data_IF_141819036654
#
_entry.id   IF_141819036654
#
_cell.length_a   1.000
_cell.length_b   1.000
_cell.length_c   1.000
_cell.angle_alpha   90.00
_cell.angle_beta   90.00
_cell.angle_gamma   90.00
#
_symmetry.space_group_name_H-M   'P 1'
#
loop_
_entity.id
_entity.type
_entity.pdbx_description
1 polymer ?
#
# COMPACT_ATOMS: atom_id res chain seq x y z
N UNK A 1 6.43 23.20 10.81
CA UNK A 1 6.93 22.09 11.88
C UNK A 1 5.68 21.00 12.76
N UNK A 2 5.01 21.23 12.30
CA UNK A 2 4.19 20.10 12.67
C UNK A 2 3.81 19.05 12.07
N UNK A 3 3.31 19.31 10.44
CA UNK A 3 3.61 17.40 9.60
C UNK A 3 4.79 16.83 9.64
N UNK A 4 5.99 17.45 10.76
CA UNK A 4 6.90 16.52 10.76
C UNK A 4 6.71 15.04 11.87
N UNK A 5 5.99 16.07 12.84
CA UNK A 5 5.82 15.15 14.08
C UNK A 5 4.74 14.87 13.88
N UNK A 6 3.48 15.27 13.13
CA UNK A 6 2.13 14.22 12.30
C UNK A 6 2.80 12.98 11.65
N UNK A 7 3.53 13.03 10.58
CA UNK A 7 4.43 12.19 9.81
C UNK A 7 5.18 11.09 10.91
N UNK A 8 5.84 11.51 12.04
CA UNK A 8 6.48 10.48 12.54
C UNK A 8 5.25 9.83 13.53
N UNK A 9 4.87 10.20 14.32
CA UNK A 9 3.40 9.62 14.47
C UNK A 9 2.57 8.66 13.69
N UNK A 10 2.52 8.73 12.24
CA UNK A 10 2.03 8.49 11.94
C UNK A 10 2.69 6.79 11.53
N UNK A 11 3.89 6.91 11.44
CA UNK A 11 5.45 6.06 11.06
C UNK A 11 5.11 4.99 12.57
N UNK A 12 4.72 5.37 13.45
CA UNK A 12 4.68 4.75 14.68
C UNK A 12 3.11 4.25 14.51
N UNK A 13 2.39 4.58 14.17
CA UNK A 13 0.92 4.11 14.23
C UNK A 13 0.79 2.99 13.12
N UNK A 14 1.70 3.40 11.82
CA UNK A 14 1.53 2.02 11.05
C UNK A 14 2.11 0.87 11.09
N UNK A 15 3.85 1.41 12.14
CA UNK A 15 4.54 0.19 12.27
C UNK A 15 3.90 -0.73 13.44
N UNK A 16 2.97 -0.20 14.51
CA UNK A 16 2.27 -0.91 15.13
C UNK A 16 0.89 -1.85 14.59
N UNK A 17 0.39 -0.85 13.76
CA UNK A 17 -0.39 -1.56 12.42
C UNK A 17 0.10 -3.09 12.33
N UNK A 18 1.36 -3.24 11.63
CA UNK A 18 1.78 -4.25 10.54
C UNK A 18 2.51 -5.48 11.81
N UNK A 19 2.59 -5.10 12.66
CA UNK A 19 2.99 -6.24 13.59
C UNK A 19 1.99 -6.31 14.78
N UNK A 20 0.43 -5.69 14.54
CA UNK A 20 -0.52 -6.75 14.51
C UNK A 20 -1.23 -7.53 13.82
N UNK A 21 -1.42 -7.07 12.51
CA UNK A 21 -1.64 -7.59 11.08
C UNK A 21 -0.80 -8.39 11.15
N UNK A 22 0.17 -8.99 11.13
CA UNK A 22 1.24 -10.47 11.46
C UNK A 22 0.80 -11.00 12.60
N UNK A 23 0.36 -10.82 13.62
CA UNK A 23 -0.19 -11.57 15.01
C UNK A 23 -1.41 -12.23 14.51
N UNK A 24 -2.58 -11.47 14.09
CA UNK A 24 -3.35 -12.01 13.98
C UNK A 24 -3.43 -12.75 12.72
N UNK A 25 -2.92 -12.81 11.38
CA UNK A 25 -2.52 -13.70 10.28
C UNK A 25 -1.78 -15.03 10.97
N UNK A 26 -0.93 -14.40 11.94
CA UNK A 26 -0.17 -15.63 12.59
C UNK A 26 -1.15 -16.91 13.54
N UNK A 27 -1.75 -16.24 14.37
CA UNK A 27 -2.18 -16.68 15.22
C UNK A 27 -3.61 -17.30 15.20
N UNK A 28 -4.50 -16.58 13.85
CA UNK A 28 -5.87 -16.97 14.02
C UNK A 28 -5.98 -17.94 12.72
N UNK A 29 -4.94 -17.99 11.59
CA UNK A 29 -5.19 -18.68 10.81
C UNK A 29 -6.09 -17.74 9.41
N UNK A 30 -6.60 -16.62 9.68
CA UNK A 30 -7.36 -15.80 8.74
C UNK A 30 -6.75 -16.37 7.41
N UNK A 31 -7.52 -16.53 6.78
CA UNK A 31 -6.85 -16.26 4.97
C UNK A 31 -6.97 -14.74 5.05
N UNK A 32 -5.93 -14.30 4.08
CA UNK A 32 -5.47 -13.48 3.82
C UNK A 32 -6.86 -12.29 3.18
N UNK A 33 -7.69 -12.79 2.11
CA UNK A 33 -8.94 -12.40 1.36
C UNK A 33 -10.19 -12.34 2.70
N UNK A 34 -10.26 -12.90 4.21
CA UNK A 34 -11.31 -12.96 4.89
C UNK A 34 -10.26 -11.40 5.53
N UNK A 35 -8.97 -11.72 5.72
CA UNK A 35 -8.55 -10.71 6.67
C UNK A 35 -8.70 -9.20 6.30
N UNK A 36 -8.73 -9.14 4.81
CA UNK A 36 -8.83 -7.38 3.87
C UNK A 36 -10.26 -7.75 3.92
N UNK A 37 -11.30 -8.31 3.90
CA UNK A 37 -12.34 -8.18 3.59
C UNK A 37 -13.20 -7.26 5.33
N UNK A 38 -12.40 -7.68 5.87
CA UNK A 38 -12.89 -7.03 7.84
C UNK A 38 -12.08 -6.18 7.99
N UNK A 39 -11.09 -5.82 7.12
CA UNK A 39 -10.18 -4.89 7.77
C UNK A 39 -10.86 -3.16 6.63
N UNK A 40 -11.67 -3.73 5.44
CA UNK A 40 -12.30 -2.78 4.54
C UNK A 40 -13.29 -2.38 5.59
N UNK A 41 -14.27 -3.50 5.78
CA UNK A 41 -15.58 -3.05 6.98
C UNK A 41 -15.43 -2.40 7.73
N UNK A 42 -14.29 -2.44 8.83
CA UNK A 42 -13.67 -1.91 9.71
C UNK A 42 -13.36 0.22 9.21
N UNK A 43 -12.26 -0.30 7.99
CA UNK A 43 -12.40 0.93 7.54
C UNK A 43 -13.40 2.00 7.45
N UNK A 44 -14.55 1.46 6.80
CA UNK A 44 -15.98 2.16 6.70
C UNK A 44 -16.50 3.13 7.59
N UNK A 45 -16.18 2.14 8.94
CA UNK A 45 -16.19 3.07 10.13
C UNK A 45 -16.06 4.01 10.58
N UNK A 46 -15.16 4.76 9.89
CA UNK A 46 -14.83 5.98 9.49
C UNK A 46 -14.35 6.78 8.59
N UNK A 47 -14.91 5.96 7.83
CA UNK A 47 -15.51 6.72 6.73
C UNK A 47 -16.60 7.59 6.60
N UNK A 48 -17.67 7.27 7.40
CA UNK A 48 -18.98 7.37 7.76
C UNK A 48 -19.08 9.08 8.07
N UNK A 49 -18.24 9.07 9.31
CA UNK A 49 -17.99 10.14 9.49
C UNK A 49 -17.26 11.49 8.71
N UNK A 50 -16.59 11.41 7.55
CA UNK A 50 -16.33 12.07 6.72
C UNK A 50 -17.07 12.34 5.61
N UNK A 51 -18.39 11.36 5.68
CA UNK A 51 -19.16 11.56 4.69
C UNK A 51 -20.23 12.65 5.42
N UNK A 52 -20.43 13.05 6.66
CA UNK A 52 -21.21 13.85 7.16
C UNK A 52 -20.96 14.79 7.50
N UNK A 53 -19.48 15.11 7.72
CA UNK A 53 -18.85 16.46 8.36
C UNK A 53 -18.07 16.72 7.45
N UNK A 54 -17.31 16.54 6.51
CA UNK A 54 -16.54 16.71 5.53
C UNK A 54 -16.73 17.21 4.15
N UNK A 55 -17.87 17.27 3.77
CA UNK A 55 -19.19 17.99 3.00
C UNK A 55 -18.65 16.96 1.25
N UNK A 56 -18.31 16.14 1.59
CA UNK A 56 -17.84 14.96 -0.28
C UNK A 56 -18.95 15.14 -0.92
N UNK A 57 -18.44 15.83 -2.05
CA UNK A 57 -19.10 16.21 -2.87
C UNK A 57 -18.90 15.25 -4.20
N UNK A 58 -19.63 14.63 -4.99
CA UNK A 58 -19.66 13.83 -6.41
C UNK A 58 -19.61 14.65 -7.31
N UNK A 59 -18.17 14.05 -7.95
CA UNK A 59 -17.81 15.10 -9.31
C UNK A 59 -17.23 14.64 -10.39
N UNK A 60 -18.16 14.55 -11.57
CA UNK A 60 -18.24 13.65 -12.26
C UNK A 60 -17.35 14.61 -13.19
N UNK A 61 -16.10 13.35 -14.11
CA UNK A 61 -16.07 12.38 -14.15
C UNK A 61 -15.06 11.73 -12.68
N UNK A 62 -14.36 12.49 -12.02
CA UNK A 62 -13.27 12.48 -10.98
C UNK A 62 -13.49 11.41 -9.98
N UNK A 63 -14.84 11.98 -9.69
CA UNK A 63 -15.32 10.85 -8.37
C UNK A 63 -15.23 9.22 -8.41
N UNK A 64 -15.25 9.07 -10.49
CA UNK A 64 -15.38 7.69 -10.80
C UNK A 64 -14.28 7.42 -10.53
N UNK A 65 -13.05 8.21 -11.17
CA UNK A 65 -12.08 7.41 -11.00
C UNK A 65 -11.41 7.30 -9.89
N UNK A 66 -11.87 8.04 -8.80
CA UNK A 66 -11.13 7.92 -7.52
C UNK A 66 -11.71 6.66 -7.15
N UNK A 67 -13.23 6.26 -7.02
CA UNK A 67 -13.87 4.68 -7.08
C UNK A 67 -13.01 3.34 -7.59
N UNK A 68 -12.89 3.70 -8.68
CA UNK A 68 -11.84 2.97 -9.65
C UNK A 68 -10.62 2.54 -8.87
N UNK A 69 -10.24 3.75 -8.38
CA UNK A 69 -8.67 3.76 -8.50
C UNK A 69 -8.79 2.70 -6.64
N UNK A 70 -9.78 2.90 -6.11
CA UNK A 70 -9.83 2.47 -4.97
C UNK A 70 -9.85 1.29 -4.91
N UNK A 71 -11.18 0.79 -6.05
CA UNK A 71 -11.36 -0.85 -6.72
C UNK A 71 -9.84 -1.41 -6.90
N UNK A 72 -8.81 -0.91 -7.26
CA UNK A 72 -7.37 -1.50 -7.80
C UNK A 72 -6.79 -1.52 -6.31
N UNK A 73 -6.86 -1.39 -5.76
CA UNK A 73 -6.11 -1.09 -4.48
C UNK A 73 -5.97 -2.45 -3.74
N UNK A 74 -7.35 -3.31 -3.62
CA UNK A 74 -7.61 -4.51 -2.63
C UNK A 74 -6.78 -4.89 -3.09
N UNK A 75 -6.95 -5.01 -4.68
CA UNK A 75 -5.12 -6.57 -5.59
C UNK A 75 -4.31 -6.43 -4.47
N UNK A 76 -3.27 -5.24 -4.54
CA UNK A 76 -1.88 -5.41 -3.88
C UNK A 76 -2.22 -5.61 -2.69
N UNK A 77 -2.97 -4.91 -2.11
CA UNK A 77 -3.43 -5.39 -0.39
C UNK A 77 -3.58 -7.13 -0.39
N UNK A 78 -3.95 -7.32 -0.99
CA UNK A 78 -4.36 -9.40 -0.68
C UNK A 78 -2.53 -9.65 -0.92
N UNK A 79 -1.83 -9.78 -1.89
CA UNK A 79 -0.65 -9.89 -1.98
C UNK A 79 0.40 -9.63 -0.87
N UNK A 80 0.33 -8.43 -0.49
CA UNK A 80 0.86 -8.05 0.55
C UNK A 80 0.32 -9.08 2.08
N UNK A 81 -0.73 -8.90 2.43
CA UNK A 81 -0.86 -9.79 3.59
C UNK A 81 -0.61 -11.28 3.14
N UNK A 82 -0.67 -11.52 2.56
CA UNK A 82 0.16 -13.32 1.74
C UNK A 82 1.57 -13.10 2.30
N UNK A 83 2.10 -12.46 1.69
CA UNK A 83 3.02 -12.07 1.83
C UNK A 83 3.51 -12.25 3.27
N UNK A 84 3.01 -11.37 4.14
CA UNK A 84 2.56 -10.92 5.72
C UNK A 84 2.33 -12.48 6.41
N UNK A 85 1.75 -13.09 6.15
CA UNK A 85 1.21 -14.87 6.52
C UNK A 85 2.27 -15.49 6.26
N UNK A 86 3.42 -15.40 5.42
CA UNK A 86 4.56 -16.82 5.30
C UNK A 86 6.03 -15.52 5.68
N UNK A 87 6.08 -14.76 5.86
CA UNK A 87 7.65 -14.07 6.06
C UNK A 87 7.47 -13.01 7.14
N UNK A 88 8.90 -12.70 7.48
CA UNK A 88 9.27 -11.89 8.62
C UNK A 88 8.67 -10.17 8.30
N UNK A 89 7.84 -9.80 9.29
CA UNK A 89 7.25 -8.50 9.02
C UNK A 89 8.27 -7.29 8.91
N UNK A 90 9.81 -7.65 9.29
CA UNK A 90 10.74 -6.77 8.60
C UNK A 90 11.01 -6.86 7.64
N UNK A 91 10.84 -7.97 6.81
CA UNK A 91 11.68 -8.21 5.78
C UNK A 91 10.28 -7.96 4.58
N UNK A 92 8.95 -8.27 5.12
CA UNK A 92 8.00 -7.63 3.99
C UNK A 92 8.03 -5.78 4.16
N UNK A 93 7.64 -5.60 5.21
CA UNK A 93 7.79 -4.03 4.93
C UNK A 93 8.92 -3.65 4.65
N UNK A 94 10.15 -3.71 4.22
CA UNK A 94 11.50 -3.93 3.06
C UNK A 94 11.10 -3.55 1.84
N UNK A 95 10.61 -5.11 2.13
CA UNK A 95 10.37 -5.28 0.36
C UNK A 95 8.56 -4.29 -0.40
N UNK A 96 7.72 -4.21 0.73
CA UNK A 96 6.77 -3.12 0.41
C UNK A 96 7.43 -1.85 -0.28
N UNK A 97 8.40 -1.00 0.54
CA UNK A 97 9.30 0.23 0.24
C UNK A 97 9.60 0.36 -1.26
N UNK A 98 9.89 -0.82 -1.77
CA UNK A 98 10.75 -1.20 -3.36
C UNK A 98 9.49 -0.39 -4.41
N UNK A 99 8.13 -0.02 -4.04
CA UNK A 99 7.47 0.61 -5.07
C UNK A 99 7.93 1.83 -5.06
N UNK A 100 8.21 2.54 -4.10
CA UNK A 100 8.93 3.89 -4.16
C UNK A 100 9.55 4.20 -5.26
N UNK A 101 10.43 2.99 -5.99
CA UNK A 101 11.70 3.07 -6.90
C UNK A 101 10.74 3.67 -8.41
N UNK A 102 9.37 2.66 -8.19
CA UNK A 102 8.62 2.55 -9.08
C UNK A 102 7.62 3.75 -9.44
N UNK A 103 7.03 4.22 -8.59
CA UNK A 103 6.55 5.69 -8.30
C UNK A 103 7.26 7.25 -8.38
N UNK A 104 8.85 6.92 -8.24
CA UNK A 104 9.89 8.12 -8.13
C UNK A 104 10.10 7.95 -10.05
N UNK A 105 10.03 6.91 -10.72
CA UNK A 105 10.66 6.86 -12.20
C UNK A 105 9.05 6.57 -13.05
N UNK A 106 7.90 6.30 -12.56
CA UNK A 106 6.90 7.03 -13.18
C UNK A 106 6.55 8.23 -13.03
N UNK A 107 6.72 8.82 -12.30
CA UNK A 107 6.43 10.38 -11.82
C UNK A 107 7.56 11.59 -12.71
N UNK A 108 8.98 10.76 -12.76
CA UNK A 108 9.44 11.43 -14.13
C UNK A 108 9.36 11.43 -15.42
N UNK A 109 8.96 10.09 -16.01
CA UNK A 109 8.49 10.00 -17.30
C UNK A 109 6.79 10.02 -17.51
N UNK A 110 5.97 10.03 -16.24
CA UNK A 110 4.57 10.13 -16.80
C UNK A 110 4.22 11.64 -16.27
N UNK A 111 4.60 12.30 -15.76
CA UNK A 111 4.23 13.16 -14.82
C UNK A 111 5.67 14.42 -15.31
N UNK A 112 6.36 14.26 -15.69
CA UNK A 112 7.66 15.05 -16.35
C UNK A 112 8.14 16.02 -15.27
N UNK A 113 8.29 14.84 -14.30
CA UNK A 113 8.91 15.53 -12.91
C UNK A 113 10.65 15.58 -13.02
N UNK A 114 11.47 16.51 -12.57
CA UNK A 114 12.71 16.41 -12.84
C UNK A 114 13.22 15.99 -11.22
N UNK A 115 13.99 14.78 -11.92
CA UNK A 115 14.42 14.24 -10.47
C UNK A 115 15.86 14.93 -9.83
N UNK A 116 16.41 15.28 -8.78
CA UNK A 116 17.74 15.53 -8.61
C UNK A 116 18.25 14.67 -7.96
N UNK A 117 19.66 14.89 -7.66
CA UNK A 117 20.60 13.85 -7.33
C UNK A 117 20.15 13.73 -6.19
N UNK A 118 19.48 13.62 -5.22
CA UNK A 118 19.47 13.36 -3.85
C UNK A 118 18.09 11.82 -4.25
N UNK A 119 17.16 12.47 -5.13
CA UNK A 119 16.29 11.26 -5.38
C UNK A 119 16.94 9.95 -6.08
N UNK A 120 17.96 9.80 -6.71
CA UNK A 120 19.03 8.81 -7.38
C UNK A 120 19.73 8.35 -6.07
N UNK A 121 20.26 9.47 -5.41
CA UNK A 121 20.75 8.79 -4.10
C UNK A 121 19.35 8.13 -3.27
N UNK A 122 18.71 8.62 -2.96
CA UNK A 122 17.85 7.68 -2.10
C UNK A 122 17.22 6.69 -2.36
N UNK A 123 16.50 6.49 -3.71
CA UNK A 123 16.68 5.53 -4.56
C UNK A 123 17.46 4.31 -4.47
N UNK A 124 18.95 4.43 -4.67
CA UNK A 124 20.00 3.83 -4.76
C UNK A 124 20.20 2.89 -3.10
N UNK A 125 19.90 3.91 -2.24
CA UNK A 125 19.99 3.10 -0.72
C UNK A 125 18.86 2.45 -0.10
N UNK A 126 17.66 3.21 -1.10
CA UNK A 126 16.39 2.12 -0.92
C UNK A 126 16.69 0.55 -1.17
N UNK A 127 16.88 0.42 -2.50
CA UNK A 127 17.36 -1.05 -3.50
C UNK A 127 18.24 -1.70 -2.69
N UNK A 128 19.19 -1.09 -2.23
CA UNK A 128 20.56 -1.67 -1.57
C UNK A 128 19.91 -2.25 -0.13
N UNK A 129 19.05 -1.35 0.66
CA UNK A 129 18.83 -1.73 2.03
C UNK A 129 17.66 -2.83 1.77
N UNK A 130 16.79 -3.22 0.74
CA UNK A 130 15.75 -4.11 0.14
C UNK A 130 16.49 -5.31 -0.38
N UNK A 131 17.49 -5.11 -1.10
CA UNK A 131 18.40 -6.17 -1.20
C UNK A 131 19.18 -6.89 -0.26
N UNK A 132 19.71 -5.96 1.03
CA UNK A 132 20.10 -7.00 1.73
C UNK A 132 19.61 -7.73 3.02
N UNK A 133 17.96 -7.01 3.50
CA UNK A 133 16.91 -7.25 4.16
C UNK A 133 16.51 -8.92 3.20
N UNK A 134 15.91 -8.66 1.84
CA UNK A 134 15.80 -9.90 1.36
C UNK A 134 16.51 -11.01 1.19
N UNK A 135 18.60 -11.04 1.38
CA UNK A 135 19.07 -12.31 1.05
C UNK A 135 18.75 -13.17 2.81
N UNK A 136 18.18 -13.92 2.69
CA UNK A 136 18.53 -14.80 3.07
C UNK A 136 19.74 -15.90 3.62
N UNK A 137 20.55 -15.72 4.35
CA UNK A 137 21.53 -16.41 5.10
C UNK A 137 21.07 -17.41 5.95
N UNK A 138 21.05 -18.32 4.94
CA UNK A 138 20.68 -19.81 5.11
C UNK A 138 22.11 -21.11 5.67
N UNK A 139 21.78 -20.84 6.68
CA UNK A 139 23.20 -22.57 7.53
C UNK A 139 23.85 -22.89 6.90
N UNK A 140 24.91 -23.34 7.38
CA UNK A 140 26.15 -23.91 6.39
C UNK A 140 25.75 -24.82 5.11
N UNK A 141 24.35 -25.07 5.25
CA UNK A 141 24.20 -26.49 4.30
C UNK A 141 23.10 -26.33 3.14
N UNK A 142 22.69 -24.92 2.79
CA UNK A 142 21.45 -24.16 2.26
C UNK A 142 22.63 -23.05 1.56
N UNK A 143 21.89 -23.33 0.27
CA UNK A 143 22.34 -22.25 -0.85
C UNK A 143 21.51 -21.07 -0.27
N UNK A 144 22.13 -19.66 -0.37
CA UNK A 144 21.54 -18.69 -0.45
C UNK A 144 20.75 -17.93 -1.25
N UNK A 145 19.43 -17.69 -1.25
CA UNK A 145 18.13 -17.20 -2.12
C UNK A 145 17.17 -16.10 -1.89
N UNK A 146 16.60 -15.73 -2.78
CA UNK A 146 15.79 -14.42 -2.67
C UNK A 146 14.96 -15.24 -1.92
N UNK A 147 13.82 -14.26 -1.21
CA UNK A 147 12.70 -14.73 -0.34
C UNK A 147 11.56 -15.25 -1.32
N UNK A 148 10.71 -16.21 -0.77
CA UNK A 148 9.55 -16.34 -1.90
C UNK A 148 8.53 -15.34 -1.98
N UNK A 149 8.42 -14.51 -0.74
CA UNK A 149 7.80 -13.36 -1.11
C UNK A 149 7.82 -12.36 -2.01
N UNK A 150 9.36 -12.37 -2.58
CA UNK A 150 9.17 -11.62 -3.70
C UNK A 150 8.42 -11.62 -5.10
N UNK A 151 8.40 -12.57 -5.63
CA UNK A 151 7.50 -13.20 -6.29
C UNK A 151 6.24 -12.44 -6.12
N UNK A 152 5.41 -12.30 -4.94
CA UNK A 152 4.07 -11.59 -4.35
C UNK A 152 4.61 -10.20 -4.87
N UNK A 153 5.57 -9.59 -4.21
CA UNK A 153 5.68 -8.23 -4.20
C UNK A 153 5.85 -7.75 -5.96
N UNK A 154 6.31 -8.18 -7.02
CA UNK A 154 5.44 -8.14 -8.18
C UNK A 154 4.47 -7.62 -8.63
N UNK A 155 3.35 -7.71 -8.18
CA UNK A 155 2.36 -7.75 -8.29
C UNK A 155 1.72 -6.40 -7.43
N UNK A 156 2.62 -6.55 -6.29
CA UNK A 156 2.47 -5.28 -5.43
C UNK A 156 2.73 -4.30 -5.61
N UNK A 157 4.55 -4.06 -6.51
CA UNK A 157 4.85 -2.55 -6.64
C UNK A 157 4.30 -2.15 -7.96
N UNK A 158 3.87 -3.38 -9.06
CA UNK A 158 3.22 -2.66 -10.34
C UNK A 158 2.15 -2.15 -9.77
N UNK A 159 0.51 -2.50 -8.99
CA UNK A 159 -0.18 -1.62 -8.55
C UNK A 159 -0.24 -0.42 -7.81
N UNK A 160 0.40 -0.63 -6.88
CA UNK A 160 0.81 0.38 -5.66
C UNK A 160 1.47 1.51 -6.26
N UNK A 161 2.39 1.22 -7.47
CA UNK A 161 3.03 2.42 -7.97
C UNK A 161 1.98 3.05 -8.53
N UNK A 162 1.37 2.61 -9.49
CA UNK A 162 -0.02 2.76 -10.18
C UNK A 162 -0.84 4.00 -9.44
N UNK A 163 -0.93 3.03 -8.50
CA UNK A 163 -2.09 3.48 -7.24
C UNK A 163 -1.40 4.92 -6.88
N UNK A 164 -0.08 5.18 -6.86
CA UNK A 164 0.69 6.76 -6.02
C UNK A 164 0.20 7.67 -7.34
N UNK A 165 0.92 6.71 -8.70
CA UNK A 165 0.57 8.06 -9.32
C UNK A 165 -0.55 8.17 -9.90
N UNK A 166 -1.69 7.65 -9.85
CA UNK A 166 -3.18 8.23 -10.01
C UNK A 166 -3.75 8.94 -9.55
N UNK A 167 -3.30 8.53 -8.02
CA UNK A 167 -3.89 9.05 -6.66
C UNK A 167 -3.18 11.05 -6.68
N UNK A 168 -1.75 10.84 -6.65
CA UNK A 168 -1.31 12.56 -7.88
C UNK A 168 -2.03 13.23 -8.15
N UNK A 169 -2.31 12.47 -9.80
CA UNK A 169 -3.27 12.99 -10.69
C UNK A 169 -4.62 12.94 -10.27
N UNK A 170 -5.33 12.79 -9.21
CA UNK A 170 -6.58 12.57 -8.96
C UNK A 170 -6.58 13.93 -7.66
N UNK A 171 -5.74 13.71 -7.18
CA UNK A 171 -5.65 15.03 -6.24
C UNK A 171 -5.66 16.64 -6.47
N UNK A 172 -4.97 16.88 -7.68
CA UNK A 172 -5.15 18.06 -8.45
C UNK A 172 -6.29 18.34 -8.87
N UNK A 173 -7.31 17.27 -8.79
CA UNK A 173 -8.65 17.54 -9.12
C UNK A 173 -10.01 17.80 -8.33
N UNK A 174 -9.48 17.53 -7.09
CA UNK A 174 -10.55 17.17 -6.07
C UNK A 174 -9.55 17.27 -4.66
N UNK A 175 -9.93 17.21 -3.60
CA UNK A 175 -9.36 17.46 -2.03
C UNK A 175 -9.25 15.82 -1.57
N UNK A 176 -8.67 15.83 -0.38
CA UNK A 176 -8.14 14.37 0.17
C UNK A 176 -9.27 13.54 0.61
N UNK A 177 -9.87 14.88 1.05
CA UNK A 177 -11.43 14.02 2.05
C UNK A 177 -12.13 13.25 0.77
N UNK A 178 -12.50 14.17 -0.35
CA UNK A 178 -13.42 13.66 -1.39
C UNK A 178 -12.46 12.25 -2.20
N UNK A 179 -11.33 12.32 -2.26
CA UNK A 179 -10.56 11.53 -2.85
C UNK A 179 -10.49 10.13 -1.73
N UNK A 180 -10.52 10.46 -0.52
CA UNK A 180 -10.46 9.43 0.36
C UNK A 180 -11.92 8.30 0.17
N UNK A 181 -13.32 8.98 0.48
CA UNK A 181 -14.01 8.85 0.75
C UNK A 181 -14.56 8.03 -0.73
N UNK A 182 -14.49 8.80 -1.76
CA UNK A 182 -14.68 7.62 -3.13
C UNK A 182 -13.86 6.41 -3.08
N UNK A 183 -12.46 6.79 -3.14
CA UNK A 183 -11.75 5.47 -2.78
C UNK A 183 -11.87 4.29 -2.37
N UNK A 184 -12.85 4.95 -0.76
CA UNK A 184 -13.06 4.02 0.66
C UNK A 184 -14.40 3.09 -0.60
N UNK A 185 -15.45 4.04 -0.98
CA UNK A 185 -16.21 2.98 -1.83
C UNK A 185 -16.00 2.38 -2.62
N UNK A 186 -15.11 2.50 -3.43
CA UNK A 186 -14.18 1.56 -4.27
C UNK A 186 -14.05 0.13 -3.85
N UNK A 187 -12.93 0.42 -2.33
CA UNK A 187 -12.64 -0.94 -1.31
C UNK A 187 -13.86 -1.53 -1.22
N UNK A 188 -15.29 -1.10 -0.86
CA UNK A 188 -16.39 -1.96 -0.15
C UNK A 188 -16.55 -2.26 -2.16
N UNK A 189 -16.83 -1.66 -2.74
CA UNK A 189 -17.60 -2.19 -4.05
C UNK A 189 -16.73 -3.59 -4.10
N UNK A 190 -15.15 -3.76 -4.13
CA UNK A 190 -14.60 -5.11 -4.71
C UNK A 190 -14.50 -6.16 -3.30
N UNK A 191 -15.34 -5.73 -2.03
CA UNK A 191 -15.23 -6.99 -1.48
C UNK A 191 -16.26 -8.33 -2.03
N UNK A 192 -17.55 -7.22 -2.48
CA UNK A 192 -18.60 -8.47 -3.41
C UNK A 192 -17.92 -9.40 -3.63
N UNK A 193 -16.77 -9.08 -5.36
CA UNK A 193 -16.00 -10.09 -5.46
C UNK A 193 -15.06 -11.22 -5.10
N UNK A 194 -14.88 -10.82 -3.54
CA UNK A 194 -14.26 -11.40 -2.83
C UNK A 194 -14.59 -12.84 -2.08
N UNK A 195 -16.46 -12.43 -1.52
CA UNK A 195 -17.17 -13.08 -0.85
C UNK A 195 -17.84 -14.33 -1.42
N UNK A 196 -17.47 -14.40 -3.05
CA UNK A 196 -17.74 -15.00 -3.80
C UNK A 196 -17.05 -16.66 -4.34
N UNK A 197 -15.59 -15.79 -3.82
CA UNK A 197 -14.26 -17.00 -4.00
C UNK A 197 -13.95 -17.85 -2.68
#
# INVERSE_FOLDING_TARGET
>A
MIWIILALISTVFFSASGLLDKFILSTHSFSSKSYIICQIFVQQLFIIPIFIFAGVEFTYPVSIFAILLGSLQVIPAIYYMRAMQNEEVSRVTALEYLYLIFVLLGAAILLGETLTLKHYIGGLLLTVSVVLVSYRFKGKDSLPGISPAVKQFYIYWAFTAFYYLALKYLLASMNEWNLFAWSSVGNLIMVAPLLTD
#
